data_IF_866204565231
#
_entry.id   IF_866204565231
#
_cell.length_a   1.000
_cell.length_b   1.000
_cell.length_c   1.000
_cell.angle_alpha   90.00
_cell.angle_beta   90.00
_cell.angle_gamma   90.00
#
_symmetry.space_group_name_H-M   'P 1'
#
loop_
_entity.id
_entity.type
_entity.pdbx_description
1 polymer ?
#
# COMPACT_ATOMS: atom_id res chain seq x y z
N UNK A 1 -4.84 -15.78 5.47
CA UNK A 1 -5.33 -15.58 4.25
C UNK A 1 -3.95 -17.36 4.13
N UNK A 2 -4.01 -18.22 3.22
CA UNK A 2 -3.05 -19.12 2.29
C UNK A 2 -1.92 -18.41 1.91
N UNK A 3 -0.93 -18.51 1.86
CA UNK A 3 0.12 -18.18 0.68
C UNK A 3 1.44 -19.08 0.78
N UNK A 4 1.38 -19.81 -0.58
CA UNK A 4 2.19 -21.13 -0.58
C UNK A 4 3.50 -20.74 -0.36
N UNK A 5 4.77 -19.41 -0.97
CA UNK A 5 5.64 -19.25 -0.62
C UNK A 5 6.01 -18.83 0.38
N UNK A 6 5.37 -18.51 1.18
CA UNK A 6 5.80 -18.15 2.41
C UNK A 6 6.24 -19.42 3.51
N UNK A 7 6.97 -19.70 4.56
CA UNK A 7 7.67 -20.50 5.47
C UNK A 7 6.42 -21.14 6.58
N UNK A 8 5.53 -19.75 6.93
CA UNK A 8 4.42 -19.83 7.40
C UNK A 8 2.94 -20.06 6.63
N UNK A 9 2.83 -20.75 6.15
CA UNK A 9 1.44 -20.96 4.84
C UNK A 9 0.35 -20.31 5.03
N UNK A 10 -0.23 -20.26 6.23
CA UNK A 10 -1.56 -19.44 6.84
C UNK A 10 -0.96 -18.39 7.81
N UNK A 11 -1.79 -17.69 7.50
CA UNK A 11 -1.50 -16.14 8.40
C UNK A 11 -2.30 -14.82 8.07
N UNK A 12 -2.53 -14.01 9.11
CA UNK A 12 -2.61 -12.61 8.94
C UNK A 12 -1.90 -11.85 7.69
N UNK A 13 -2.25 -11.23 6.76
CA UNK A 13 -1.56 -10.21 5.64
C UNK A 13 -1.21 -8.86 5.92
N UNK A 14 -0.11 -8.54 5.92
CA UNK A 14 -0.14 -6.79 6.36
C UNK A 14 0.55 -5.99 5.43
N UNK A 15 -0.14 -5.22 5.23
CA UNK A 15 0.72 -4.07 3.86
C UNK A 15 1.77 -2.92 4.67
N UNK A 16 2.84 -2.97 4.53
CA UNK A 16 3.67 -1.97 5.66
C UNK A 16 4.27 -0.54 4.63
N UNK A 17 4.30 0.03 5.16
CA UNK A 17 5.41 1.28 4.69
C UNK A 17 6.26 1.02 5.80
N UNK A 18 7.35 1.24 4.90
CA UNK A 18 8.87 1.20 6.04
C UNK A 18 9.55 1.84 5.65
N UNK A 19 10.57 2.50 6.31
CA UNK A 19 11.97 3.04 6.15
C UNK A 19 12.96 2.25 5.10
N UNK A 20 13.39 2.40 4.03
CA UNK A 20 14.53 1.44 3.44
C UNK A 20 15.79 1.46 4.12
N UNK A 21 16.75 2.48 4.71
CA UNK A 21 17.45 2.85 5.28
C UNK A 21 17.24 2.03 6.94
N UNK A 22 16.74 2.34 7.45
CA UNK A 22 16.41 2.21 9.08
C UNK A 22 15.58 0.88 9.48
N UNK A 23 14.99 0.25 8.27
CA UNK A 23 13.89 -0.61 8.27
C UNK A 23 13.07 -0.06 9.38
N UNK A 24 12.86 1.17 10.00
CA UNK A 24 11.56 1.24 11.04
C UNK A 24 10.24 1.41 10.01
N UNK A 25 8.93 0.79 10.55
CA UNK A 25 7.69 0.75 10.27
C UNK A 25 6.70 1.90 10.54
N UNK A 26 6.56 2.57 9.62
CA UNK A 26 6.27 3.66 9.76
C UNK A 26 4.65 3.65 9.86
N UNK A 27 3.69 2.47 9.40
CA UNK A 27 2.60 2.63 9.59
C UNK A 27 2.41 1.14 8.92
N UNK A 28 1.16 0.47 9.17
CA UNK A 28 0.72 -0.78 8.69
C UNK A 28 -0.63 -0.90 8.29
N UNK A 29 -0.89 -1.81 7.42
CA UNK A 29 -2.58 -1.91 7.22
C UNK A 29 -2.61 -3.19 7.41
N UNK A 30 -3.91 -3.79 8.01
CA UNK A 30 -4.03 -5.05 8.15
C UNK A 30 -4.85 -5.56 6.98
N UNK A 31 -4.75 -6.70 5.76
CA UNK A 31 -5.38 -7.32 5.08
C UNK A 31 -6.63 -8.12 5.73
N UNK A 32 -8.10 -7.57 5.49
CA UNK A 32 -9.25 -8.61 5.90
C UNK A 32 -9.98 -9.41 5.19
N UNK A 33 -9.35 -9.66 3.74
CA UNK A 33 -10.02 -10.67 2.76
C UNK A 33 -11.01 -9.70 2.25
N UNK A 34 -11.52 -10.70 1.30
CA UNK A 34 -12.75 -9.54 0.50
C UNK A 34 -13.59 -9.92 1.39
N UNK A 35 -14.51 -8.55 1.22
CA UNK A 35 -15.93 -8.56 2.67
C UNK A 35 -16.42 -8.34 1.21
N UNK A 36 -17.11 -9.46 1.03
CA UNK A 36 -19.00 -9.52 0.75
C UNK A 36 -19.62 -8.59 1.21
N UNK A 37 -19.71 -7.15 1.07
CA UNK A 37 -20.53 -6.02 1.04
C UNK A 37 -21.57 -6.23 -0.01
N UNK A 38 -22.77 -6.33 0.38
CA UNK A 38 -24.19 -6.73 -0.65
C UNK A 38 -24.90 -4.16 -0.85
N UNK A 39 -23.71 -3.45 -0.81
CA UNK A 39 -24.35 -2.60 -0.58
C UNK A 39 -22.80 -1.68 -0.96
N UNK A 40 -23.00 -1.46 -2.22
CA UNK A 40 -22.24 -0.21 -3.01
C UNK A 40 -20.88 -1.09 -3.72
N UNK A 41 -21.55 -1.54 -5.04
CA UNK A 41 -20.30 -2.42 -6.27
C UNK A 41 -19.96 -0.89 -7.10
N UNK A 42 -18.82 -0.33 -6.63
CA UNK A 42 -18.22 0.36 -7.15
C UNK A 42 -16.59 -0.78 -7.82
N UNK A 43 -16.93 -1.74 -8.62
CA UNK A 43 -16.76 -2.47 -9.58
C UNK A 43 -14.82 -2.03 -9.54
N UNK A 44 -14.62 -1.37 -8.58
CA UNK A 44 -12.68 -1.00 -8.53
C UNK A 44 -12.66 -1.82 -7.37
N UNK A 45 -11.93 -2.47 -7.30
CA UNK A 45 -11.19 -3.28 -6.03
C UNK A 45 -9.97 -2.35 -5.38
N UNK A 46 -10.80 -1.11 -5.23
CA UNK A 46 -10.16 -0.04 -4.19
C UNK A 46 -9.15 -0.21 -2.80
N UNK A 47 -9.61 -1.89 -2.72
CA UNK A 47 -9.67 -1.89 -1.14
C UNK A 47 -8.02 -3.07 -0.98
N UNK A 48 -7.09 -3.69 -2.39
CA UNK A 48 -5.90 -4.32 -2.57
C UNK A 48 -4.98 -3.73 -3.24
N UNK A 49 -3.76 -3.68 -3.01
CA UNK A 49 -2.93 -3.32 -3.61
C UNK A 49 -2.64 -2.10 -3.94
N UNK A 50 -2.12 -1.22 -5.13
CA UNK A 50 -2.06 0.22 -5.16
C UNK A 50 -2.67 0.89 -4.30
N UNK A 51 -3.78 0.58 -4.35
CA UNK A 51 -4.85 1.80 -3.14
C UNK A 51 -4.40 1.62 -2.06
N UNK A 52 -3.92 0.40 -1.60
CA UNK A 52 -3.08 0.55 -0.32
C UNK A 52 -2.00 1.33 -0.13
N UNK A 53 -1.35 1.09 -1.25
CA UNK A 53 0.38 1.99 -0.90
C UNK A 53 -0.46 3.25 -1.05
N UNK A 54 -1.20 3.98 -1.92
CA UNK A 54 -1.83 5.26 -1.70
C UNK A 54 -2.41 5.84 -0.12
N UNK A 55 -3.33 4.86 0.29
CA UNK A 55 -3.37 4.97 1.72
C UNK A 55 -3.02 5.25 2.90
N UNK A 56 -1.86 4.07 2.77
CA UNK A 56 -0.41 4.07 3.32
C UNK A 56 0.25 5.23 3.50
N UNK A 57 0.57 5.99 2.08
CA UNK A 57 1.70 6.93 1.78
C UNK A 57 0.56 8.09 2.08
N UNK A 58 -0.30 8.27 2.02
CA UNK A 58 -1.09 9.46 2.58
C UNK A 58 -1.29 10.05 3.35
N UNK A 59 -1.58 8.56 4.47
CA UNK A 59 -1.18 8.82 5.78
C UNK A 59 -0.53 9.23 6.86
N UNK A 60 0.96 8.95 6.14
CA UNK A 60 2.30 9.10 6.64
C UNK A 60 3.04 10.44 6.24
N UNK A 61 2.81 10.98 4.50
CA UNK A 61 3.02 12.55 4.35
C UNK A 61 2.02 12.87 4.60
N UNK A 62 1.88 13.63 5.99
CA UNK A 62 1.52 15.12 6.55
C UNK A 62 1.76 16.27 5.19
N UNK A 63 0.96 17.40 5.42
CA UNK A 63 1.45 18.21 4.66
C UNK A 63 2.92 18.64 5.26
N UNK A 64 2.86 18.98 6.77
CA UNK A 64 3.88 19.12 7.82
C UNK A 64 5.12 18.55 7.44
N UNK A 65 5.40 17.66 7.61
CA UNK A 65 6.11 16.47 7.29
C UNK A 65 6.93 15.80 5.79
N UNK A 66 6.58 16.73 4.71
CA UNK A 66 6.57 16.30 3.80
C UNK A 66 8.14 17.15 3.34
N UNK A 67 9.41 16.56 3.41
CA UNK A 67 10.23 17.04 2.40
C UNK A 67 9.80 16.49 1.02
N UNK A 68 10.36 17.98 0.38
CA UNK A 68 10.27 17.97 -1.35
C UNK A 68 9.69 17.15 -1.96
N UNK A 69 10.70 15.68 -2.10
CA UNK A 69 10.90 14.48 -2.89
C UNK A 69 10.95 12.95 -1.39
N UNK A 70 10.08 12.15 -2.17
CA UNK A 70 10.52 10.58 -1.64
C UNK A 70 10.62 9.76 -3.09
N UNK A 71 11.67 8.88 -2.78
CA UNK A 71 11.27 7.39 -3.54
C UNK A 71 10.69 6.30 -2.88
N UNK A 72 9.55 5.46 -3.12
CA UNK A 72 9.27 4.51 -2.92
C UNK A 72 9.47 3.41 -3.48
N UNK A 73 9.96 2.23 -3.03
CA UNK A 73 10.22 0.88 -4.02
C UNK A 73 9.22 0.24 -3.32
N UNK A 74 8.56 0.07 -4.61
CA UNK A 74 7.61 -1.51 -4.46
C UNK A 74 7.94 -2.94 -5.04
N UNK A 75 7.19 -4.22 -4.52
CA UNK A 75 6.98 -5.03 -5.13
C UNK A 75 5.74 -4.92 -6.49
N UNK A 76 5.92 -6.15 -7.69
CA UNK A 76 5.33 -5.69 -8.56
C UNK A 76 3.67 -6.40 -8.34
N UNK A 77 3.47 -6.59 -7.13
CA UNK A 77 1.67 -7.11 -6.83
C UNK A 77 1.09 -5.68 -6.30
N UNK A 78 1.97 -4.18 -6.48
CA UNK A 78 1.69 -3.19 -6.40
C UNK A 78 1.49 -2.55 -7.39
N UNK A 79 2.29 -2.52 -8.21
CA UNK A 79 2.73 -1.55 -9.55
C UNK A 79 1.77 -1.73 -9.92
N UNK A 80 1.22 -0.39 -10.80
CA UNK A 80 0.27 -0.24 -11.77
C UNK A 80 0.64 1.58 -12.26
N UNK A 81 0.52 1.16 -13.63
CA UNK A 81 0.51 2.90 -14.45
C UNK A 81 -0.30 3.69 -13.67
N UNK A 82 -1.86 3.62 -13.08
CA UNK A 82 -2.32 4.18 -12.36
C UNK A 82 -2.10 5.22 -11.22
N UNK A 83 -1.07 3.72 -10.22
CA UNK A 83 -0.47 4.45 -9.50
C UNK A 83 0.86 5.25 -9.65
N UNK A 84 1.59 4.70 -10.26
CA UNK A 84 2.39 5.45 -10.87
C UNK A 84 1.83 7.03 -11.65
N UNK A 85 1.08 7.16 -11.72
CA UNK A 85 0.42 8.93 -11.98
C UNK A 85 0.12 9.60 -10.88
N UNK A 86 -0.68 8.72 -9.98
CA UNK A 86 -1.14 9.12 -8.10
C UNK A 86 0.15 9.85 -7.87
N UNK A 87 1.11 8.93 -7.72
CA UNK A 87 2.79 9.15 -6.88
C UNK A 87 3.29 10.46 -7.30
N UNK A 88 2.75 10.82 -9.24
CA UNK A 88 4.19 11.98 -9.36
C UNK A 88 2.57 13.18 -8.89
N UNK A 89 1.27 13.14 -8.93
CA UNK A 89 0.74 14.21 -8.22
C UNK A 89 1.33 14.55 -6.76
N UNK A 90 1.52 13.27 -6.20
CA UNK A 90 2.53 13.17 -4.87
C UNK A 90 3.61 13.98 -4.48
N UNK A 91 4.49 14.11 -5.49
CA UNK A 91 5.58 13.84 -5.68
C UNK A 91 6.48 13.33 -4.96
N UNK A 92 6.08 12.05 -5.15
CA UNK A 92 6.65 10.66 -5.38
C UNK A 92 6.82 9.94 -6.17
N UNK A 93 8.34 9.06 -6.16
CA UNK A 93 8.50 8.51 -7.35
C UNK A 93 8.77 7.17 -6.99
N UNK A 94 8.75 6.09 -8.03
CA UNK A 94 8.40 4.84 -7.95
C UNK A 94 9.39 4.29 -8.70
#
# INVERSE_FOLDING_TARGET
MFMSDKPHRYGSKLFMLCDAKTAYCHRFEVYVGKRNNDGGDTGIDAKTGAAAVLRNLKAAFTPQSRHNWHAVIIDRYYTSVLLAVELLKMNVYV
#
